data_IF_016153829444
#
_entry.id   IF_016153829444
#
_cell.length_a   1.000
_cell.length_b   1.000
_cell.length_c   1.000
_cell.angle_alpha   90.00
_cell.angle_beta   90.00
_cell.angle_gamma   90.00
#
_symmetry.space_group_name_H-M   'P 1'
#
loop_
_entity.id
_entity.type
_entity.pdbx_description
1 polymer ?
#
# COMPACT_ATOMS: atom_id res chain seq x y z
N UNK A 1 19.07 -30.97 -39.07
CA UNK A 1 19.43 -29.61 -38.73
C UNK A 1 18.44 -29.41 -37.03
N UNK A 2 19.91 -30.31 -36.38
CA UNK A 2 19.45 -30.70 -34.66
C UNK A 2 20.30 -29.61 -33.54
N UNK A 3 21.06 -28.76 -34.41
CA UNK A 3 22.72 -28.77 -33.55
C UNK A 3 22.07 -27.15 -32.42
N UNK A 4 21.03 -26.64 -32.19
CA UNK A 4 21.14 -25.17 -31.76
C UNK A 4 20.14 -25.88 -30.26
N UNK A 5 19.31 -26.71 -30.27
CA UNK A 5 18.81 -27.52 -29.22
C UNK A 5 19.84 -27.88 -28.29
N UNK A 6 20.82 -28.72 -28.86
CA UNK A 6 21.86 -29.06 -27.87
C UNK A 6 22.60 -28.55 -26.66
N UNK A 7 23.10 -27.19 -27.92
CA UNK A 7 23.97 -26.59 -27.19
C UNK A 7 23.09 -25.61 -25.94
N UNK A 8 22.02 -25.14 -26.17
CA UNK A 8 21.13 -24.88 -24.97
C UNK A 8 20.93 -25.43 -23.90
N UNK A 9 20.93 -26.92 -24.22
CA UNK A 9 20.23 -28.25 -23.52
C UNK A 9 22.15 -28.31 -22.82
N UNK A 10 23.02 -27.95 -23.43
CA UNK A 10 24.61 -28.35 -22.47
C UNK A 10 24.77 -27.12 -21.45
N UNK A 11 24.22 -25.75 -22.28
CA UNK A 11 24.49 -24.51 -21.25
C UNK A 11 23.50 -24.78 -20.22
N UNK A 12 22.37 -25.20 -20.40
CA UNK A 12 21.71 -25.61 -19.18
C UNK A 12 22.10 -26.12 -18.01
N UNK A 13 22.29 -27.29 -18.58
CA UNK A 13 23.26 -28.34 -17.63
C UNK A 13 24.43 -28.00 -17.11
N UNK A 14 25.18 -27.71 -17.67
CA UNK A 14 26.34 -26.77 -17.07
C UNK A 14 26.11 -25.44 -16.03
N UNK A 15 24.97 -24.87 -16.07
CA UNK A 15 24.53 -23.69 -14.99
C UNK A 15 23.48 -24.37 -13.93
N UNK A 16 22.66 -25.32 -14.07
CA UNK A 16 22.33 -26.21 -12.82
C UNK A 16 23.49 -26.93 -12.49
N UNK A 17 24.10 -27.39 -12.69
CA UNK A 17 25.56 -27.83 -11.72
C UNK A 17 26.00 -26.52 -11.12
N UNK A 18 25.80 -25.42 -11.76
CA UNK A 18 26.80 -24.52 -10.78
C UNK A 18 25.50 -23.94 -9.56
N UNK A 19 24.19 -24.33 -9.47
CA UNK A 19 23.28 -24.20 -9.33
C UNK A 19 23.52 -23.40 -7.61
N UNK A 20 24.12 -24.73 -7.16
CA UNK A 20 23.91 -25.50 -5.85
C UNK A 20 25.41 -24.21 -4.89
N UNK A 21 26.25 -23.75 -6.02
CA UNK A 21 27.32 -22.83 -5.77
C UNK A 21 26.58 -21.47 -5.17
N UNK A 22 25.90 -21.04 -6.21
CA UNK A 22 25.35 -19.54 -6.65
C UNK A 22 24.38 -19.37 -5.46
N UNK A 23 23.56 -20.71 -4.77
CA UNK A 23 22.25 -20.31 -4.11
C UNK A 23 22.97 -20.63 -2.58
N UNK A 24 24.47 -21.03 -2.49
CA UNK A 24 25.29 -21.33 -0.90
C UNK A 24 25.42 -19.72 -0.81
N UNK A 25 26.26 -19.20 -1.77
CA UNK A 25 26.12 -17.46 -1.74
C UNK A 25 25.55 -16.69 -1.66
N UNK A 26 24.46 -16.53 -2.60
CA UNK A 26 23.08 -15.98 -1.77
C UNK A 26 22.29 -16.11 -1.08
N UNK A 27 22.27 -17.20 -0.31
CA UNK A 27 21.49 -17.45 1.13
C UNK A 27 22.74 -16.83 2.13
N UNK A 28 23.85 -17.54 2.16
CA UNK A 28 24.61 -16.66 3.34
C UNK A 28 24.92 -15.08 2.97
N UNK A 29 25.03 -14.15 1.80
CA UNK A 29 24.58 -12.77 1.94
C UNK A 29 23.52 -12.02 2.14
N UNK A 30 22.44 -12.66 1.56
CA UNK A 30 20.98 -12.26 2.13
C UNK A 30 20.52 -12.39 3.70
N UNK A 31 21.17 -13.25 4.42
CA UNK A 31 20.75 -14.01 5.86
C UNK A 31 20.61 -12.96 6.56
N UNK A 32 21.45 -11.84 6.39
CA UNK A 32 20.66 -10.57 6.85
C UNK A 32 18.90 -9.91 7.10
N UNK A 33 18.41 -10.47 5.83
CA UNK A 33 17.30 -10.03 5.41
C UNK A 33 16.57 -11.07 6.52
N UNK A 34 15.21 -10.28 7.20
CA UNK A 34 14.49 -10.78 8.50
C UNK A 34 12.99 -11.51 7.72
N UNK A 35 12.97 -10.21 6.52
CA UNK A 35 11.54 -11.39 5.80
C UNK A 35 11.72 -12.11 5.20
N UNK A 36 11.00 -13.40 5.22
CA UNK A 36 10.94 -14.74 4.18
C UNK A 36 11.39 -14.52 2.89
N UNK A 37 10.26 -13.87 2.53
CA UNK A 37 9.70 -13.45 0.73
C UNK A 37 10.90 -12.70 0.48
N UNK A 38 11.37 -11.39 1.26
CA UNK A 38 12.29 -10.64 0.53
C UNK A 38 13.36 -11.34 0.07
N UNK A 39 13.91 -12.01 1.17
CA UNK A 39 15.22 -12.84 0.98
C UNK A 39 15.13 -13.69 0.16
N UNK A 40 14.12 -14.61 -0.24
CA UNK A 40 13.40 -15.69 -1.10
C UNK A 40 13.99 -14.95 -2.90
N UNK A 41 12.84 -13.74 -2.99
CA UNK A 41 13.12 -13.00 -4.07
C UNK A 41 14.53 -12.28 -4.33
N UNK A 42 15.38 -11.96 -3.44
CA UNK A 42 17.07 -11.54 -3.66
C UNK A 42 17.76 -12.73 -4.04
N UNK A 43 17.41 -14.36 -3.59
CA UNK A 43 18.26 -15.27 -3.75
C UNK A 43 17.41 -15.36 -5.77
N UNK A 44 16.66 -15.49 -5.56
CA UNK A 44 15.79 -15.85 -7.23
C UNK A 44 16.24 -14.95 -8.36
N UNK A 45 16.45 -13.27 -8.19
CA UNK A 45 16.68 -12.06 -8.74
C UNK A 45 18.26 -12.59 -9.04
N UNK A 46 19.22 -12.90 -8.10
CA UNK A 46 20.59 -13.68 -8.20
C UNK A 46 20.74 -14.23 -9.13
N UNK A 47 20.08 -15.74 -9.29
CA UNK A 47 19.73 -16.71 -9.56
C UNK A 47 19.68 -16.42 -10.99
N UNK A 48 18.23 -15.37 -11.45
CA UNK A 48 18.10 -14.76 -12.56
C UNK A 48 19.38 -14.04 -13.68
N UNK A 49 19.92 -13.11 -12.66
CA UNK A 49 21.66 -12.43 -12.80
C UNK A 49 22.83 -13.16 -13.73
N UNK A 50 22.36 -14.11 -12.55
CA UNK A 50 23.50 -14.75 -12.87
C UNK A 50 23.87 -16.36 -14.44
N UNK A 51 22.37 -16.05 -14.33
CA UNK A 51 22.00 -17.07 -15.73
C UNK A 51 22.01 -16.23 -16.81
N UNK A 52 21.48 -14.79 -16.76
CA UNK A 52 21.36 -13.82 -18.35
C UNK A 52 22.93 -13.83 -18.56
N UNK A 53 24.14 -13.17 -17.48
CA UNK A 53 24.71 -12.91 -17.47
C UNK A 53 25.95 -14.54 -18.42
N UNK A 54 25.79 -15.45 -17.34
CA UNK A 54 26.35 -17.00 -18.13
C UNK A 54 26.12 -16.92 -19.46
N UNK A 55 24.58 -17.17 -19.61
CA UNK A 55 24.77 -17.10 -21.26
C UNK A 55 25.38 -15.72 -22.19
N UNK A 56 25.23 -14.83 -21.75
CA UNK A 56 25.82 -13.79 -22.19
C UNK A 56 27.59 -13.48 -22.79
N UNK A 57 28.16 -14.72 -21.14
CA UNK A 57 29.39 -15.05 -21.30
C UNK A 57 30.01 -16.25 -22.55
N UNK A 58 28.81 -17.16 -22.59
CA UNK A 58 29.36 -18.14 -23.29
C UNK A 58 29.08 -17.72 -24.64
N UNK A 59 28.29 -16.55 -25.18
CA UNK A 59 27.90 -16.53 -26.48
C UNK A 59 29.30 -15.23 -26.86
N UNK A 60 29.79 -15.16 -25.76
CA UNK A 60 31.34 -14.27 -26.21
C UNK A 60 32.41 -15.06 -26.09
N UNK A 61 32.20 -17.25 -26.85
CA UNK A 61 33.54 -17.57 -26.38
C UNK A 61 33.83 -17.63 -24.96
N UNK A 62 33.51 -17.51 -23.30
CA UNK A 62 34.11 -17.20 -22.56
C UNK A 62 33.91 -18.86 -21.78
N UNK A 63 34.20 -19.21 -20.51
CA UNK A 63 33.70 -20.24 -19.82
C UNK A 63 33.46 -19.99 -18.58
N UNK A 64 32.04 -19.53 -17.82
CA UNK A 64 31.65 -19.05 -16.48
C UNK A 64 31.69 -20.11 -15.63
N UNK A 65 31.74 -21.76 -15.98
CA UNK A 65 31.80 -22.28 -15.24
C UNK A 65 33.43 -22.37 -14.27
N UNK A 66 34.03 -21.91 -14.98
CA UNK A 66 35.88 -22.27 -14.29
C UNK A 66 35.43 -20.59 -13.00
N UNK A 67 34.49 -19.71 -13.39
CA UNK A 67 34.84 -18.76 -12.27
C UNK A 67 33.13 -18.31 -11.50
N UNK A 68 32.58 -19.15 -11.39
CA UNK A 68 31.06 -19.18 -10.80
C UNK A 68 30.87 -18.50 -9.75
N UNK A 69 31.82 -18.47 -8.87
CA UNK A 69 32.12 -18.03 -7.44
C UNK A 69 32.49 -16.40 -7.64
N UNK A 70 33.22 -16.25 -8.45
CA UNK A 70 33.34 -14.75 -8.72
C UNK A 70 31.71 -14.17 -9.23
N UNK A 71 31.38 -14.75 -10.69
CA UNK A 71 30.10 -14.31 -10.79
C UNK A 71 28.68 -14.19 -10.24
N UNK A 72 28.25 -15.15 -8.98
CA UNK A 72 27.63 -15.17 -7.87
C UNK A 72 28.15 -13.97 -6.79
N UNK A 73 28.94 -13.74 -6.74
CA UNK A 73 29.52 -12.19 -5.84
C UNK A 73 29.44 -11.31 -6.39
N UNK A 74 29.60 -11.68 -7.95
CA UNK A 74 29.03 -10.10 -8.39
C UNK A 74 27.53 -10.14 -8.62
N UNK A 75 26.66 -11.17 -8.56
CA UNK A 75 25.15 -11.19 -8.96
C UNK A 75 24.53 -10.71 -7.56
N UNK A 76 25.11 -11.49 -6.59
CA UNK A 76 24.37 -10.46 -5.04
C UNK A 76 24.90 -9.24 -5.13
N UNK A 77 26.11 -8.79 -5.50
CA UNK A 77 26.38 -7.15 -5.19
C UNK A 77 25.25 -6.22 -6.49
N UNK A 78 24.73 -6.95 -7.38
CA UNK A 78 24.26 -6.24 -8.16
C UNK A 78 22.63 -6.38 -8.10
N UNK A 79 21.99 -7.37 -7.06
CA UNK A 79 21.18 -7.53 -6.66
C UNK A 79 20.75 -6.38 -5.37
N UNK A 80 21.84 -6.48 -4.38
CA UNK A 80 22.11 -5.74 -3.50
C UNK A 80 21.86 -4.02 -3.46
N UNK A 81 22.26 -3.64 -4.36
CA UNK A 81 22.60 -2.49 -5.21
C UNK A 81 21.35 -1.72 -6.34
N UNK A 82 20.07 -3.04 -5.86
CA UNK A 82 18.71 -2.46 -6.45
C UNK A 82 18.53 -3.07 -7.90
N UNK A 83 19.95 -3.58 -8.74
CA UNK A 83 19.77 -4.50 -10.43
C UNK A 83 18.68 -5.37 -10.01
N UNK A 84 17.98 -5.98 -10.97
CA UNK A 84 17.04 -6.86 -10.80
C UNK A 84 17.27 -7.50 -12.68
N UNK A 85 17.02 -9.06 -12.85
CA UNK A 85 17.03 -9.38 -13.95
C UNK A 85 16.03 -8.74 -15.16
N UNK A 86 15.31 -8.21 -14.41
CA UNK A 86 14.22 -7.11 -15.65
C UNK A 86 14.45 -5.57 -15.61
N UNK A 87 15.80 -5.20 -15.45
CA UNK A 87 16.12 -3.78 -15.29
C UNK A 87 16.57 -3.15 -13.67
N UNK A 88 16.39 -2.50 -13.57
CA UNK A 88 16.45 -1.88 -11.76
C UNK A 88 15.21 -1.19 -11.63
N UNK A 89 15.39 -1.61 -9.71
CA UNK A 89 14.59 -0.67 -8.54
C UNK A 89 14.86 1.10 -9.10
N UNK A 90 13.14 1.36 -8.99
CA UNK A 90 13.27 3.03 -8.93
C UNK A 90 13.97 3.96 -8.47
N UNK A 91 14.47 4.89 -8.57
CA UNK A 91 15.70 5.62 -7.98
C UNK A 91 14.73 6.66 -7.14
N UNK A 92 13.42 7.01 -7.60
CA UNK A 92 12.66 7.94 -6.56
C UNK A 92 11.42 7.00 -5.55
N UNK A 93 11.27 5.76 -5.57
CA UNK A 93 10.07 4.92 -4.90
C UNK A 93 11.00 4.94 -3.46
N UNK A 94 10.32 5.87 -2.77
CA UNK A 94 10.90 5.80 -0.97
C UNK A 94 10.97 4.10 -0.51
N UNK A 95 10.20 2.94 -0.63
CA UNK A 95 10.01 1.96 -0.24
C UNK A 95 11.44 0.99 -1.30
N UNK A 96 12.23 1.65 -2.28
CA UNK A 96 13.12 0.81 -2.84
C UNK A 96 14.61 0.82 -2.28
N UNK A 97 15.17 -0.11 -2.04
CA UNK A 97 16.02 -0.59 -1.23
C UNK A 97 17.33 0.60 -2.30
N UNK A 98 17.56 0.38 -3.58
CA UNK A 98 17.84 1.81 -4.50
C UNK A 98 17.58 3.18 -4.09
N UNK A 99 16.76 3.37 -3.60
CA UNK A 99 16.15 4.99 -3.30
C UNK A 99 16.75 5.09 -1.55
N UNK A 100 16.52 4.17 -0.68
CA UNK A 100 17.07 4.23 0.34
C UNK A 100 18.71 3.96 0.76
N UNK A 101 19.49 3.52 -0.17
CA UNK A 101 20.89 3.59 -0.48
C UNK A 101 21.00 4.86 -0.90
N UNK A 102 20.82 5.53 -1.83
CA UNK A 102 21.56 6.67 -2.78
C UNK A 102 20.93 7.36 -2.13
N UNK A 103 19.80 7.85 -1.39
CA UNK A 103 19.27 9.14 -0.12
C UNK A 103 19.59 8.82 1.15
N UNK A 104 20.44 7.85 1.31
CA UNK A 104 20.57 7.63 2.95
C UNK A 104 19.45 7.58 3.87
N UNK A 105 18.08 7.19 3.46
CA UNK A 105 16.97 6.98 3.79
C UNK A 105 16.27 5.73 4.40
N UNK A 106 16.17 5.63 5.75
CA UNK A 106 15.58 4.56 6.28
C UNK A 106 13.84 4.44 6.54
N UNK A 107 13.19 3.62 5.97
CA UNK A 107 11.97 3.89 6.08
C UNK A 107 11.32 2.63 7.30
N UNK A 108 10.84 3.00 8.40
CA UNK A 108 10.59 2.51 9.35
C UNK A 108 8.86 2.23 9.24
N UNK A 109 8.18 1.04 9.76
CA UNK A 109 7.10 1.08 10.51
C UNK A 109 6.31 1.80 11.17
N UNK A 110 5.28 2.59 11.79
CA UNK A 110 4.97 3.26 12.76
C UNK A 110 4.58 1.71 13.82
N UNK A 111 5.35 2.29 14.87
CA UNK A 111 5.35 1.59 15.85
C UNK A 111 2.81 1.31 16.10
N UNK A 112 3.32 -0.34 16.66
CA UNK A 112 1.98 -0.72 16.82
C UNK A 112 0.74 -0.08 18.25
N UNK A 113 2.02 0.32 19.21
CA UNK A 113 1.35 0.59 20.13
C UNK A 113 1.88 1.89 20.30
N UNK A 114 0.74 2.68 21.10
CA UNK A 114 1.02 4.16 21.39
C UNK A 114 1.74 4.13 22.66
N UNK A 115 2.74 4.60 22.83
CA UNK A 115 2.94 5.11 23.97
C UNK A 115 3.21 6.35 23.94
N UNK A 116 2.12 7.10 24.97
CA UNK A 116 1.10 8.24 25.16
C UNK A 116 1.73 9.48 25.15
N UNK A 117 3.12 9.58 24.92
CA UNK A 117 4.01 10.64 25.53
C UNK A 117 5.31 11.12 24.30
N UNK A 118 5.49 10.05 23.40
CA UNK A 118 7.03 10.13 23.12
C UNK A 118 6.78 10.54 21.41
N UNK A 119 5.58 10.52 20.22
CA UNK A 119 6.16 10.83 19.26
C UNK A 119 4.71 11.74 18.25
N UNK A 120 4.90 12.71 18.33
CA UNK A 120 4.43 13.91 17.58
C UNK A 120 3.88 13.55 15.99
N UNK A 121 4.95 12.78 15.12
CA UNK A 121 4.59 12.14 14.01
C UNK A 121 3.72 11.24 14.05
N UNK A 122 3.29 10.30 15.07
CA UNK A 122 2.53 9.72 15.05
C UNK A 122 0.85 10.06 15.26
N UNK A 123 0.84 10.71 16.12
CA UNK A 123 -0.40 11.89 16.21
C UNK A 123 -0.98 12.67 15.66
N UNK A 124 0.05 13.14 14.42
CA UNK A 124 -0.45 13.85 13.15
C UNK A 124 -0.71 12.68 12.21
N UNK A 125 -0.45 11.61 12.04
CA UNK A 125 -0.52 10.44 11.24
C UNK A 125 -1.90 9.88 11.32
N UNK A 126 -2.24 9.91 12.63
CA UNK A 126 -3.55 8.98 12.68
C UNK A 126 -4.70 9.64 12.38
N UNK A 127 -5.25 9.18 11.55
CA UNK A 127 -6.74 10.06 10.90
C UNK A 127 -7.56 9.94 12.20
N UNK A 128 -7.63 11.29 12.43
CA UNK A 128 -8.89 11.39 14.00
C UNK A 128 -10.26 11.09 13.31
N UNK A 129 -10.94 10.24 13.38
CA UNK A 129 -12.02 9.66 13.20
C UNK A 129 -13.50 10.08 13.81
N UNK A 130 -12.51 10.74 15.39
CA UNK A 130 -13.48 11.13 16.37
C UNK A 130 -14.04 12.22 16.36
N UNK A 131 -15.39 12.95 15.79
CA UNK A 131 -16.01 13.85 16.08
C UNK A 131 -15.61 14.84 17.77
N UNK A 132 -14.91 15.72 17.49
CA UNK A 132 -14.56 16.76 18.93
C UNK A 132 -15.94 16.21 19.97
N UNK A 133 -15.22 16.33 21.15
CA UNK A 133 -16.48 16.35 22.32
C UNK A 133 -17.32 17.76 22.07
N UNK A 134 -16.75 18.85 21.87
CA UNK A 134 -17.61 20.13 21.79
C UNK A 134 -18.60 20.01 20.45
N UNK A 135 -18.21 19.41 19.32
CA UNK A 135 -19.25 19.09 18.53
C UNK A 135 -20.31 18.75 18.79
N UNK A 136 -19.83 17.14 19.57
CA UNK A 136 -20.72 16.44 19.92
C UNK A 136 -21.92 16.92 20.76
N UNK A 137 -21.46 17.61 21.76
CA UNK A 137 -22.46 18.32 22.52
C UNK A 137 -23.28 19.62 22.02
N UNK A 138 -22.13 20.50 21.10
CA UNK A 138 -23.04 21.42 20.22
C UNK A 138 -24.40 20.28 19.37
N UNK A 139 -23.98 19.25 18.51
CA UNK A 139 -24.69 19.02 17.34
C UNK A 139 -26.11 18.53 18.61
N UNK A 140 -26.06 17.50 19.77
CA UNK A 140 -26.77 17.17 20.54
C UNK A 140 -27.50 17.88 21.36
N UNK A 141 -27.35 19.36 21.78
CA UNK A 141 -28.14 19.95 22.21
C UNK A 141 -28.78 20.81 20.80
N UNK A 142 -28.57 21.15 20.26
CA UNK A 142 -28.79 22.36 19.03
C UNK A 142 -29.94 21.44 17.87
N UNK A 143 -29.37 20.01 17.56
CA UNK A 143 -30.86 19.74 16.70
C UNK A 143 -31.72 19.45 17.32
N UNK A 144 -31.32 18.67 18.94
CA UNK A 144 -32.77 18.95 19.71
C UNK A 144 -33.70 20.04 20.03
N UNK A 145 -32.60 21.25 20.04
CA UNK A 145 -33.59 22.45 20.21
C UNK A 145 -34.02 23.13 19.13
N UNK A 146 -33.86 22.87 17.86
CA UNK A 146 -34.23 23.35 16.13
C UNK A 146 -35.14 22.19 16.02
N UNK A 147 -35.11 20.57 16.52
CA UNK A 147 -36.00 20.14 16.04
C UNK A 147 -37.60 20.44 16.59
N UNK A 148 -37.24 20.89 17.94
CA UNK A 148 -38.44 21.46 18.58
C UNK A 148 -39.53 22.43 17.93
N UNK A 149 -38.73 23.03 17.63
CA UNK A 149 -39.39 24.48 16.70
C UNK A 149 -40.44 23.92 15.25
N UNK A 150 -40.35 22.79 14.49
CA UNK A 150 -40.82 22.37 13.56
C UNK A 150 -42.33 21.48 14.25
N UNK A 151 -43.19 21.45 13.24
CA UNK A 151 -44.31 20.93 13.75
C UNK A 151 -44.15 19.92 13.59
N UNK A 152 -44.94 18.54 14.53
CA UNK A 152 -44.99 17.29 14.97
C UNK A 152 -44.35 16.39 13.62
N UNK A 153 -45.48 16.90 12.57
CA UNK A 153 -45.31 16.01 11.47
C UNK A 153 -43.48 16.03 10.48
N UNK A 154 -43.03 17.17 10.71
CA UNK A 154 -41.89 17.89 9.99
C UNK A 154 -40.86 17.32 11.02
N UNK A 155 -40.98 17.02 12.42
CA UNK A 155 -39.83 16.55 13.62
C UNK A 155 -39.54 14.83 12.44
N UNK A 156 -41.00 14.02 12.89
CA UNK A 156 -40.99 12.66 12.60
C UNK A 156 -40.48 12.76 10.84
N UNK A 157 -40.42 13.54 10.03
CA UNK A 157 -39.58 13.34 9.14
C UNK A 157 -38.07 13.82 9.11
N UNK A 158 -37.80 14.36 9.38
CA UNK A 158 -36.26 15.09 10.27
C UNK A 158 -35.46 13.47 10.67
N UNK A 159 -36.38 13.37 11.85
CA UNK A 159 -35.63 12.01 11.87
C UNK A 159 -35.92 10.70 11.81
N UNK A 160 -36.59 10.94 10.79
CA UNK A 160 -36.51 9.71 9.18
C UNK A 160 -35.36 9.76 8.76
N UNK A 161 -35.05 10.93 7.99
CA UNK A 161 -34.01 11.25 7.33
C UNK A 161 -32.40 11.35 8.53
N UNK A 162 -32.38 11.46 9.07
CA UNK A 162 -31.18 11.36 10.56
C UNK A 162 -30.97 9.99 10.41
N UNK A 163 -31.64 9.22 10.46
CA UNK A 163 -31.41 7.84 10.61
C UNK A 163 -31.22 6.85 9.41
N UNK A 164 -31.40 7.92 8.01
CA UNK A 164 -30.63 6.95 6.78
C UNK A 164 -31.84 6.05 5.96
N UNK A 165 -32.90 6.98 6.50
CA UNK A 165 -33.97 5.92 6.16
C UNK A 165 -34.19 6.64 4.34
N UNK A 166 -34.82 5.79 3.08
CA UNK A 166 -34.55 6.20 1.55
C UNK A 166 -35.39 6.89 1.76
N UNK A 167 -35.43 8.25 0.23
CA UNK A 167 -36.40 9.16 0.03
C UNK A 167 -37.48 8.53 -0.22
N UNK A 168 -37.63 7.32 -0.57
CA UNK A 168 -38.95 6.57 -1.58
C UNK A 168 -39.79 6.41 -0.51
N UNK A 169 -39.27 5.51 0.56
CA UNK A 169 -39.72 4.99 2.03
C UNK A 169 -40.66 6.04 2.78
N UNK A 170 -40.00 6.89 2.59
CA UNK A 170 -40.63 8.36 4.03
C UNK A 170 -41.39 8.61 2.58
N UNK A 171 -41.37 9.04 1.39
CA UNK A 171 -42.20 9.34 0.21
C UNK A 171 -43.20 9.10 1.09
N UNK A 172 -43.37 7.92 0.76
CA UNK A 172 -44.56 6.70 0.82
C UNK A 172 -45.72 6.83 2.12
N UNK A 173 -44.70 7.27 3.25
CA UNK A 173 -45.02 6.85 4.51
C UNK A 173 -45.58 8.38 4.72
N UNK A 174 -45.21 9.50 3.99
CA UNK A 174 -45.47 10.72 4.73
C UNK A 174 -46.78 11.19 3.17
N UNK A 175 -46.95 10.65 2.42
CA UNK A 175 -48.01 11.09 1.38
C UNK A 175 -47.06 12.30 -0.19
N UNK A 176 -45.84 12.39 0.39
CA UNK A 176 -44.95 13.46 -1.04
C UNK A 176 -44.45 12.26 -1.52
N UNK A 177 -44.14 13.29 -2.60
CA UNK A 177 -43.35 12.74 -3.92
C UNK A 177 -42.05 12.77 -3.87
N UNK A 178 -41.04 12.04 -3.98
CA UNK A 178 -39.48 11.96 -4.00
C UNK A 178 -39.12 13.42 -3.89
N UNK A 179 -39.50 13.88 -4.92
CA UNK A 179 -38.83 15.36 -5.55
C UNK A 179 -39.09 15.97 -4.09
N UNK A 180 -40.10 16.17 -3.11
CA UNK A 180 -40.54 16.93 -2.22
C UNK A 180 -39.69 16.45 -0.91
N UNK A 181 -39.86 15.19 -0.56
CA UNK A 181 -38.53 14.95 0.30
C UNK A 181 -37.41 15.50 0.21
N UNK A 182 -36.94 15.36 -1.40
CA UNK A 182 -35.25 15.82 -1.25
C UNK A 182 -35.27 17.44 -1.22
N UNK A 183 -36.54 18.44 -1.72
CA UNK A 183 -36.56 19.71 -1.43
C UNK A 183 -36.46 19.69 0.39
N UNK A 184 -37.30 18.92 0.96
CA UNK A 184 -37.44 19.11 2.10
C UNK A 184 -36.12 18.95 3.07
N UNK A 185 -35.35 18.31 2.39
CA UNK A 185 -34.15 17.80 3.34
C UNK A 185 -33.17 19.11 2.85
N UNK A 186 -32.85 19.70 1.95
CA UNK A 186 -32.25 20.82 1.57
C UNK A 186 -32.71 22.26 2.42
N UNK A 187 -34.03 21.68 2.57
CA UNK A 187 -34.44 23.71 3.75
C UNK A 187 -34.32 23.00 4.86
N UNK A 188 -34.34 21.65 5.75
CA UNK A 188 -34.12 21.21 6.72
C UNK A 188 -32.68 21.52 7.08
N UNK A 189 -31.98 21.18 5.91
CA UNK A 189 -30.35 21.53 5.94
C UNK A 189 -29.79 23.38 6.09
N UNK A 190 -30.58 23.82 5.29
CA UNK A 190 -30.44 25.47 5.29
C UNK A 190 -30.98 25.69 6.50
N UNK A 191 -32.13 25.73 7.03
CA UNK A 191 -32.90 25.80 8.48
C UNK A 191 -31.98 26.00 9.45
N UNK A 192 -31.69 24.86 9.78
CA UNK A 192 -30.84 24.28 10.84
C UNK A 192 -29.21 25.52 11.14
N UNK A 193 -28.54 25.53 9.85
CA UNK A 193 -27.55 25.89 9.52
C UNK A 193 -27.87 27.89 10.16
N UNK A 194 -29.12 28.19 9.62
CA UNK A 194 -29.11 29.82 9.62
C UNK A 194 -29.77 29.47 11.65
N UNK A 195 -30.16 28.14 12.21
CA UNK A 195 -30.47 28.25 13.43
C UNK A 195 -28.90 28.18 14.26
N UNK A 196 -28.11 28.04 13.75
CA UNK A 196 -26.55 27.78 14.36
C UNK A 196 -25.93 28.91 14.45
N UNK A 197 -26.22 29.74 13.53
CA UNK A 197 -25.56 30.60 13.00
C UNK A 197 -26.03 32.12 13.39
N UNK A 198 -27.32 31.80 14.21
CA UNK A 198 -28.03 32.83 15.15
C UNK A 198 -27.64 32.92 16.68
N UNK A 199 -26.71 32.02 16.84
CA UNK A 199 -26.19 32.17 18.34
C UNK A 199 -25.34 32.58 19.02
#
# INVERSE_FOLDING_TARGET
MSAPSTEIEHTQAAFVDALTRILRIARFRFRHLRCSDSREDAICETVALCWIWYISLVRKGRKPAEFIGALARYGVRAVSSGRRACGQERANDVLSRRCQQRRQLCVSSLPRVHILHENVLEDALCDNTQTPVPDQVQFRCDFTAWEHRLPVARQRLVKGLALGHRTKDLAAEFGLSEARISQLRKKFSADYAAFCDGR
#
